data_IF_980476183747
#
_entry.id   IF_980476183747
#
_cell.length_a   1.000
_cell.length_b   1.000
_cell.length_c   1.000
_cell.angle_alpha   90.00
_cell.angle_beta   90.00
_cell.angle_gamma   90.00
#
_symmetry.space_group_name_H-M   'P 1'
#
loop_
_entity.id
_entity.type
_entity.pdbx_description
1 polymer ?
#
# COMPACT_ATOMS: atom_id res chain seq x y z
N UNK A 1 -35.54 42.64 19.92
CA UNK A 1 -34.56 42.92 19.21
C UNK A 1 -33.32 42.58 19.96
N UNK A 2 -33.00 41.57 19.50
CA UNK A 2 -31.63 40.80 19.65
C UNK A 2 -30.99 40.39 18.49
N UNK A 3 -30.09 41.66 18.47
CA UNK A 3 -28.98 41.49 17.39
C UNK A 3 -28.07 40.10 17.93
N UNK A 4 -28.24 38.84 16.75
CA UNK A 4 -27.29 38.29 16.87
C UNK A 4 -25.78 38.46 16.00
N UNK A 5 -25.45 38.62 16.42
CA UNK A 5 -23.62 39.10 16.28
C UNK A 5 -23.26 37.95 15.88
N UNK A 6 -23.24 37.64 14.82
CA UNK A 6 -22.49 36.42 13.86
C UNK A 6 -21.14 36.77 14.03
N UNK A 7 -20.28 35.79 14.88
CA UNK A 7 -19.13 35.96 14.87
C UNK A 7 -18.50 35.40 13.93
N UNK A 8 -17.67 36.20 13.03
CA UNK A 8 -17.35 35.94 11.44
C UNK A 8 -16.07 35.10 12.38
N UNK A 9 -15.94 33.46 11.31
CA UNK A 9 -14.71 32.38 11.93
C UNK A 9 -13.39 33.75 11.50
N UNK A 10 -12.04 33.51 12.16
CA UNK A 10 -11.13 34.35 11.77
C UNK A 10 -10.51 34.19 10.69
N UNK A 11 -10.58 34.77 9.75
CA UNK A 11 -9.74 35.05 8.80
C UNK A 11 -7.93 34.71 8.79
N UNK A 12 -7.54 33.46 8.83
CA UNK A 12 -6.31 32.82 8.81
C UNK A 12 -5.62 33.83 7.99
N UNK A 13 -4.87 34.75 8.73
CA UNK A 13 -3.80 35.57 8.00
C UNK A 13 -2.50 34.76 7.22
N UNK A 14 -2.85 34.69 5.60
CA UNK A 14 -1.89 34.50 4.82
C UNK A 14 -0.37 34.48 5.08
N UNK A 15 0.23 33.17 5.03
CA UNK A 15 1.58 33.51 5.96
C UNK A 15 2.09 32.83 4.43
N UNK A 16 2.93 34.12 3.68
CA UNK A 16 3.55 33.74 2.15
C UNK A 16 4.41 32.54 2.16
N UNK A 17 5.70 32.82 3.47
CA UNK A 17 7.21 32.09 3.94
C UNK A 17 6.40 30.53 4.02
N UNK A 18 4.99 30.17 4.97
CA UNK A 18 4.94 29.41 5.64
C UNK A 18 3.97 27.82 4.35
N UNK A 19 3.48 29.18 3.52
CA UNK A 19 2.90 28.37 2.65
C UNK A 19 3.85 27.72 1.14
N UNK A 20 5.14 28.69 1.23
CA UNK A 20 6.06 28.21 0.70
C UNK A 20 6.83 26.74 1.18
N UNK A 21 7.27 26.89 2.23
CA UNK A 21 7.42 25.66 3.00
C UNK A 21 6.61 24.59 2.75
N UNK A 22 5.11 24.60 2.89
CA UNK A 22 4.40 23.44 2.88
C UNK A 22 4.34 22.90 1.33
N UNK A 23 4.40 24.00 0.59
CA UNK A 23 4.56 23.47 -0.86
C UNK A 23 5.87 22.17 -1.00
N UNK A 24 6.80 22.92 -0.55
CA UNK A 24 7.70 22.20 -0.63
C UNK A 24 8.01 20.85 -0.05
N UNK A 25 7.25 21.06 1.09
CA UNK A 25 7.19 19.49 1.67
C UNK A 25 6.24 18.56 1.04
N UNK A 26 5.21 19.36 0.79
CA UNK A 26 4.33 18.61 -0.21
C UNK A 26 4.82 17.92 -1.57
N UNK A 27 5.45 18.29 -2.11
CA UNK A 27 6.57 17.96 -3.29
C UNK A 27 7.45 17.31 -2.91
N UNK A 28 7.75 17.15 -1.97
CA UNK A 28 9.48 15.89 -1.50
C UNK A 28 9.09 14.84 -0.97
N UNK A 29 7.57 14.91 -0.14
CA UNK A 29 6.86 13.86 0.89
C UNK A 29 5.71 12.99 0.28
N UNK A 30 4.64 13.50 -0.41
CA UNK A 30 3.44 13.40 -0.76
C UNK A 30 3.67 12.33 -2.12
N UNK A 31 4.56 12.62 -3.04
CA UNK A 31 4.74 11.58 -4.04
C UNK A 31 5.69 10.54 -3.73
N UNK A 32 6.40 10.42 -2.94
CA UNK A 32 7.04 9.33 -2.85
C UNK A 32 5.82 8.05 -2.16
N UNK A 33 5.39 8.84 -0.89
CA UNK A 33 4.02 8.45 0.07
C UNK A 33 2.94 7.78 -1.13
N UNK A 34 2.60 8.45 -1.76
CA UNK A 34 1.61 7.99 -2.77
C UNK A 34 2.55 7.16 -3.76
N UNK A 35 3.26 6.95 -4.43
CA UNK A 35 3.68 6.29 -5.26
C UNK A 35 4.17 4.62 -3.91
N UNK A 36 4.25 4.72 -3.05
CA UNK A 36 4.42 3.02 -2.04
C UNK A 36 2.89 2.77 -2.30
N UNK A 37 1.73 3.78 -1.33
CA UNK A 37 0.33 3.62 -2.03
C UNK A 37 0.09 3.14 -3.05
N UNK A 38 0.29 3.22 -4.12
CA UNK A 38 0.42 2.85 -5.63
C UNK A 38 0.51 1.15 -5.27
N UNK A 39 1.93 1.00 -4.88
CA UNK A 39 2.80 0.01 -5.10
C UNK A 39 1.95 -1.32 -4.26
N UNK A 40 1.33 -0.62 -2.96
CA UNK A 40 0.40 -1.26 -2.25
C UNK A 40 -0.81 -2.30 -2.45
N UNK A 41 -1.58 -1.17 -3.07
CA UNK A 41 -2.67 -1.24 -4.12
C UNK A 41 -2.71 -2.20 -5.37
N UNK A 42 -1.55 -1.74 -5.78
CA UNK A 42 -0.98 -2.84 -7.25
C UNK A 42 -1.25 -3.90 -6.50
N UNK A 43 -0.32 -4.45 -5.69
CA UNK A 43 0.05 -5.95 -4.99
C UNK A 43 -1.38 -6.55 -4.38
N UNK A 44 -2.05 -5.89 -3.84
CA UNK A 44 -3.62 -6.09 -3.56
C UNK A 44 -4.39 -6.67 -4.78
N UNK A 45 -4.06 -5.68 -5.93
CA UNK A 45 -5.21 -6.11 -7.11
C UNK A 45 -4.49 -7.05 -8.05
N UNK A 46 -3.10 -7.06 -8.61
CA UNK A 46 -1.98 -8.44 -9.11
C UNK A 46 -2.71 -9.90 -8.12
N UNK A 47 -2.43 -9.86 -7.16
CA UNK A 47 -3.14 -11.49 -6.54
C UNK A 47 -4.47 -12.08 -7.51
N UNK A 48 -5.33 -10.64 -7.87
CA UNK A 48 -6.25 -11.91 -8.35
C UNK A 48 -6.27 -11.59 -9.89
N UNK A 49 -5.54 -11.14 -10.47
CA UNK A 49 -5.03 -11.26 -11.93
C UNK A 49 -4.35 -12.37 -12.15
N UNK A 50 -3.40 -13.03 -10.94
CA UNK A 50 -2.37 -13.61 -10.82
C UNK A 50 -3.36 -15.14 -10.74
N UNK A 51 -4.48 -15.02 -9.99
CA UNK A 51 -5.22 -15.94 -9.42
C UNK A 51 -5.54 -16.73 -11.14
N UNK A 52 -5.55 -15.97 -12.34
CA UNK A 52 -6.34 -16.92 -13.44
C UNK A 52 -5.34 -18.01 -13.87
N UNK A 53 -3.92 -17.80 -13.36
CA UNK A 53 -3.09 -18.47 -14.33
C UNK A 53 -2.34 -19.15 -13.10
N UNK A 54 -2.41 -18.97 -11.68
CA UNK A 54 -1.66 -19.42 -10.99
C UNK A 54 -2.74 -20.33 -10.29
N UNK A 55 -3.54 -20.71 -10.52
CA UNK A 55 -4.79 -21.61 -10.28
C UNK A 55 -4.90 -22.75 -10.65
N UNK A 56 -4.61 -22.62 -12.03
CA UNK A 56 -4.09 -23.74 -13.13
C UNK A 56 -3.31 -24.39 -12.88
N UNK A 57 -1.83 -23.88 -13.11
CA UNK A 57 -0.03 -24.51 -12.48
C UNK A 57 -0.31 -24.40 -11.58
N UNK A 58 -0.90 -24.64 -10.62
CA UNK A 58 -0.70 -25.02 -9.46
C UNK A 58 -1.25 -26.27 -8.15
N UNK A 59 -2.39 -26.17 -9.65
CA UNK A 59 -4.00 -26.96 -9.37
C UNK A 59 -4.69 -26.44 -7.80
N UNK A 60 -4.78 -25.10 -7.93
CA UNK A 60 -5.24 -24.89 -6.59
C UNK A 60 -6.85 -24.39 -6.60
N UNK A 61 -8.07 -25.08 -5.83
CA UNK A 61 -9.37 -24.89 -5.98
C UNK A 61 -9.68 -23.02 -5.08
N UNK A 62 -10.65 -22.83 -5.72
CA UNK A 62 -11.36 -21.82 -5.42
C UNK A 62 -11.04 -21.14 -3.54
N UNK A 63 -11.59 -22.44 -3.03
CA UNK A 63 -11.52 -22.57 -1.44
C UNK A 63 -10.01 -22.18 -0.70
N UNK A 64 -9.03 -23.14 -1.72
CA UNK A 64 -7.66 -22.72 -1.41
C UNK A 64 -6.98 -21.31 -1.19
N UNK A 65 -7.59 -20.22 -2.61
CA UNK A 65 -7.72 -19.36 -3.39
C UNK A 65 -8.35 -18.13 -1.49
N UNK A 66 -9.34 -18.97 -1.82
CA UNK A 66 -10.64 -18.02 -0.73
C UNK A 66 -9.89 -17.71 0.22
N UNK A 67 -9.63 -18.97 1.37
CA UNK A 67 -8.52 -19.28 2.42
C UNK A 67 -8.05 -18.32 2.77
N UNK A 68 -6.94 -18.38 1.62
CA UNK A 68 -5.94 -17.53 1.14
C UNK A 68 -5.63 -16.22 1.49
N UNK A 69 -7.02 -15.72 0.67
CA UNK A 69 -7.59 -13.98 0.94
C UNK A 69 -8.02 -13.96 2.15
N UNK A 70 -8.34 -14.36 2.85
CA UNK A 70 -8.88 -14.18 4.34
C UNK A 70 -7.81 -14.06 5.32
N UNK A 71 -6.64 -15.06 5.32
CA UNK A 71 -5.56 -15.22 6.32
C UNK A 71 -4.74 -13.89 6.12
N UNK A 72 -4.66 -13.52 4.53
CA UNK A 72 -3.92 -12.09 4.28
C UNK A 72 -4.57 -11.04 5.49
N UNK A 73 -6.04 -10.73 5.67
CA UNK A 73 -6.52 -9.60 6.06
C UNK A 73 -6.29 -10.10 8.07
N UNK A 74 -6.07 -11.75 8.25
CA UNK A 74 -6.06 -11.78 9.72
C UNK A 74 -4.24 -11.51 10.06
N UNK A 75 -3.38 -11.62 9.84
CA UNK A 75 -2.23 -11.01 9.47
C UNK A 75 -2.26 -9.30 9.30
N UNK A 76 -3.07 -8.94 8.61
CA UNK A 76 -2.91 -7.38 8.75
C UNK A 76 -3.87 -6.76 9.84
N UNK A 77 -4.82 -7.78 10.37
CA UNK A 77 -5.56 -7.21 11.60
C UNK A 77 -4.68 -7.13 13.25
N UNK A 78 -4.40 -8.13 12.95
CA UNK A 78 -3.68 -8.58 14.29
C UNK A 78 -2.16 -7.61 14.30
N UNK A 79 -1.80 -7.73 13.36
CA UNK A 79 -0.54 -6.82 13.09
C UNK A 79 -0.09 -5.30 12.98
N UNK A 80 -1.21 -4.62 12.78
CA UNK A 80 -1.85 -3.17 12.25
C UNK A 80 -1.60 -2.23 13.84
N UNK A 81 -2.21 -2.78 15.06
CA UNK A 81 -1.76 -2.01 15.90
C UNK A 81 -0.36 -1.94 16.75
N UNK A 82 0.66 -3.28 16.55
CA UNK A 82 1.91 -3.68 16.77
C UNK A 82 2.55 -2.97 15.90
N UNK A 83 2.55 -3.01 14.86
CA UNK A 83 3.13 -2.07 13.50
C UNK A 83 2.90 -0.44 13.86
N UNK A 84 1.85 -0.21 14.47
CA UNK A 84 1.94 1.47 14.58
C UNK A 84 2.28 1.96 15.96
N UNK A 85 2.32 0.93 16.99
CA UNK A 85 2.66 1.49 18.47
C UNK A 85 4.38 1.29 18.01
N UNK A 86 4.99 0.42 17.14
CA UNK A 86 6.28 0.17 16.74
C UNK A 86 6.61 1.98 16.03
N UNK A 87 5.98 2.41 15.12
CA UNK A 87 6.44 3.70 14.88
C UNK A 87 6.04 4.71 15.71
N UNK A 88 5.46 4.83 16.66
CA UNK A 88 5.51 5.70 17.68
C UNK A 88 7.33 6.09 18.31
N UNK A 89 7.12 4.44 18.67
CA UNK A 89 8.88 4.36 19.17
C UNK A 89 10.06 4.47 18.64
N UNK A 90 9.69 4.02 17.43
CA UNK A 90 11.26 4.19 16.53
C UNK A 90 11.15 5.25 15.63
N UNK A 91 10.04 5.74 15.20
CA UNK A 91 9.72 6.61 14.22
C UNK A 91 9.39 5.99 12.40
N UNK A 92 8.69 6.98 11.77
CA UNK A 92 8.12 6.49 10.35
C UNK A 92 9.25 6.18 9.71
N UNK A 93 10.49 6.36 9.38
CA UNK A 93 11.16 6.41 8.54
C UNK A 93 11.87 5.10 8.41
N UNK A 94 11.96 4.47 10.07
CA UNK A 94 12.67 3.08 10.10
C UNK A 94 11.12 1.78 9.93
N UNK A 95 10.43 2.38 10.18
CA UNK A 95 8.96 1.55 10.47
C UNK A 95 8.17 1.31 8.91
N UNK A 96 8.88 2.37 8.24
CA UNK A 96 8.44 2.15 6.54
C UNK A 96 9.14 1.79 5.71
N UNK A 97 10.47 1.76 5.81
CA UNK A 97 11.56 0.89 5.51
C UNK A 97 11.19 -0.58 6.02
N UNK A 98 11.17 -0.82 7.50
CA UNK A 98 10.50 -2.30 7.83
C UNK A 98 9.22 -3.27 6.84
N UNK A 99 8.25 -1.88 6.87
CA UNK A 99 7.06 -2.30 6.08
C UNK A 99 7.37 -2.84 4.22
N UNK A 100 8.18 -2.05 3.80
CA UNK A 100 8.43 -2.11 2.44
C UNK A 100 9.60 -3.24 1.92
N UNK A 101 10.65 -3.26 2.49
CA UNK A 101 11.31 -4.43 2.73
C UNK A 101 10.85 -6.05 3.20
N UNK A 102 10.37 -5.71 4.28
CA UNK A 102 9.48 -7.17 4.30
C UNK A 102 8.20 -7.20 3.47
N UNK A 103 7.04 -6.61 3.43
CA UNK A 103 6.55 -6.77 2.30
C UNK A 103 7.07 -7.24 1.08
N UNK A 104 8.02 -6.61 0.37
CA UNK A 104 8.63 -6.31 -1.06
C UNK A 104 9.06 -7.91 -1.26
N UNK A 105 9.88 -8.21 0.32
CA UNK A 105 10.62 -9.91 0.24
C UNK A 105 9.70 -10.75 0.28
N UNK A 106 8.64 -10.69 0.68
CA UNK A 106 7.07 -11.67 0.89
C UNK A 106 6.38 -11.30 -0.76
N UNK A 107 6.57 -10.54 -1.14
CA UNK A 107 5.94 -10.53 -2.20
C UNK A 107 6.89 -10.97 -3.19
N UNK A 108 8.11 -11.09 -3.17
CA UNK A 108 8.81 -11.99 -4.01
C UNK A 108 9.19 -13.55 -3.88
N UNK A 109 8.89 -13.75 -2.63
CA UNK A 109 8.70 -15.07 -2.10
C UNK A 109 7.47 -15.99 -2.54
N UNK A 110 6.99 -14.78 -3.16
CA UNK A 110 5.63 -16.03 -3.66
C UNK A 110 5.41 -16.62 -4.73
N UNK A 111 6.77 -15.76 -5.49
CA UNK A 111 7.30 -16.17 -6.88
C UNK A 111 7.41 -17.91 -6.40
N UNK A 112 7.78 -18.60 -5.08
CA UNK A 112 8.49 -20.14 -5.63
C UNK A 112 7.31 -21.03 -4.99
N UNK A 113 6.15 -20.08 -3.93
CA UNK A 113 4.71 -21.12 -3.42
C UNK A 113 4.88 -22.14 -4.70
N UNK A 114 4.55 -23.35 -4.46
CA UNK A 114 4.43 -24.64 -4.94
C UNK A 114 3.52 -25.25 -3.60
N UNK A 115 2.62 -25.12 -2.73
CA UNK A 115 1.62 -25.78 -1.97
C UNK A 115 0.97 -24.67 -1.24
N UNK A 116 -0.41 -25.21 -1.09
CA UNK A 116 -1.15 -24.09 -0.12
C UNK A 116 -1.12 -24.02 0.97
N UNK A 117 0.20 -24.68 1.97
CA UNK A 117 0.65 -23.80 3.09
C UNK A 117 1.65 -23.07 2.94
N UNK A 118 2.25 -23.13 1.81
CA UNK A 118 3.33 -21.74 1.42
C UNK A 118 2.59 -20.53 0.87
N UNK A 119 1.89 -20.69 0.15
CA UNK A 119 0.83 -19.75 -0.15
C UNK A 119 -0.32 -18.82 1.30
N UNK A 120 -0.75 -20.02 2.14
CA UNK A 120 -0.93 -19.35 3.11
C UNK A 120 -0.13 -18.63 4.31
N UNK A 121 1.16 -19.40 4.42
CA UNK A 121 2.26 -18.75 5.00
C UNK A 121 3.05 -17.18 4.61
N UNK A 122 2.68 -17.17 3.31
CA UNK A 122 2.85 -16.22 2.25
C UNK A 122 1.83 -15.17 2.52
N UNK A 123 0.62 -15.58 2.07
CA UNK A 123 -0.33 -14.82 2.52
C UNK A 123 -0.49 -13.55 3.75
N UNK A 124 -0.31 -14.63 5.42
CA UNK A 124 -0.24 -13.75 6.74
C UNK A 124 1.14 -12.87 6.65
N UNK A 125 1.96 -13.53 6.38
CA UNK A 125 3.21 -12.69 6.61
C UNK A 125 2.72 -11.29 5.63
N UNK A 126 2.37 -11.57 4.22
CA UNK A 126 2.01 -10.51 3.59
C UNK A 126 1.31 -9.09 4.45
N UNK A 127 0.29 -9.74 4.82
CA UNK A 127 -1.01 -9.06 5.69
C UNK A 127 -0.38 -8.23 6.39
N UNK A 128 0.71 -9.52 7.36
CA UNK A 128 1.58 -8.53 8.92
C UNK A 128 2.59 -7.84 8.61
N UNK A 129 3.30 -7.24 7.41
CA UNK A 129 3.69 -6.41 6.73
C UNK A 129 3.54 -5.14 6.23
N UNK A 130 2.37 -5.64 5.79
CA UNK A 130 1.63 -4.27 5.09
C UNK A 130 0.86 -3.89 6.31
N UNK A 131 0.51 -4.35 6.85
CA UNK A 131 -0.04 -3.92 8.52
C UNK A 131 0.32 -2.28 8.96
N UNK A 132 -0.22 -1.28 8.94
CA UNK A 132 0.21 -0.21 9.56
C UNK A 132 0.73 0.56 8.44
N UNK A 133 0.74 0.25 7.47
CA UNK A 133 1.27 1.55 6.48
C UNK A 133 0.22 2.85 6.43
N UNK A 134 -0.87 2.10 5.97
CA UNK A 134 -2.06 3.35 5.57
C UNK A 134 -2.25 4.48 6.98
N UNK A 135 -2.62 3.61 8.36
CA UNK A 135 -2.96 4.68 9.18
C UNK A 135 -1.50 5.10 9.22
N UNK A 136 -0.16 4.64 9.66
CA UNK A 136 1.14 4.57 9.76
C UNK A 136 1.07 6.25 9.04
N UNK A 137 0.95 6.21 7.39
CA UNK A 137 1.23 7.40 6.53
C UNK A 137 0.35 8.59 7.36
N UNK A 138 -1.06 8.02 7.52
CA UNK A 138 -2.19 8.96 7.98
C UNK A 138 -1.27 9.59 9.29
N UNK A 139 -0.80 9.21 10.12
CA UNK A 139 0.02 9.74 11.39
C UNK A 139 0.96 10.15 11.11
N UNK A 140 1.98 10.10 10.77
CA UNK A 140 2.84 10.66 10.37
C UNK A 140 2.94 11.63 9.27
N UNK A 141 1.65 12.14 8.39
CA UNK A 141 1.04 13.37 8.05
C UNK A 141 0.86 14.18 8.90
N UNK A 142 0.04 14.03 9.77
CA UNK A 142 -0.11 14.72 11.13
C UNK A 142 0.36 15.60 11.74
N UNK A 143 1.93 15.05 11.88
CA UNK A 143 3.35 15.72 12.27
C UNK A 143 3.57 16.54 11.28
N UNK A 144 3.58 16.59 10.47
CA UNK A 144 3.97 17.23 9.24
C UNK A 144 2.85 18.95 8.82
N UNK A 145 1.46 18.04 8.66
CA UNK A 145 0.45 19.33 8.22
C UNK A 145 -0.61 20.19 9.48
N UNK A 146 -0.28 21.03 9.37
CA UNK A 146 -1.33 21.76 10.87
C UNK A 146 -2.94 21.08 10.32
N UNK A 147 -3.90 21.32 11.15
CA UNK A 147 -5.38 20.70 11.05
C UNK A 147 -6.14 21.46 9.83
N UNK A 148 -5.76 22.29 9.35
CA UNK A 148 -6.39 22.72 8.46
C UNK A 148 -6.11 22.25 7.21
N UNK A 149 -4.65 21.75 6.79
CA UNK A 149 -4.24 21.26 5.51
C UNK A 149 -4.35 19.64 5.27
N UNK A 150 -4.61 18.99 6.56
CA UNK A 150 -4.47 17.57 6.48
C UNK A 150 -5.50 16.69 5.62
N UNK A 151 -6.66 17.59 5.59
CA UNK A 151 -7.44 16.98 4.89
C UNK A 151 -7.03 17.03 3.42
N UNK A 152 -6.32 17.86 2.48
CA UNK A 152 -5.79 17.96 1.13
C UNK A 152 -4.98 16.73 1.38
N UNK A 153 -3.69 16.83 2.13
CA UNK A 153 -2.48 15.95 2.16
C UNK A 153 -3.42 14.62 2.08
N UNK A 154 -4.39 14.28 3.06
CA UNK A 154 -5.12 12.96 3.26
C UNK A 154 -5.77 12.83 1.69
N UNK A 155 -6.47 13.29 1.10
CA UNK A 155 -7.04 13.36 -0.13
C UNK A 155 -6.06 12.89 -1.48
N UNK A 156 -4.93 13.85 -1.22
CA UNK A 156 -3.64 13.75 -2.19
C UNK A 156 -2.94 12.05 -2.10
N UNK A 157 -3.05 12.12 -0.81
CA UNK A 157 -2.57 10.58 -0.63
C UNK A 157 -3.80 9.40 -1.11
N UNK A 158 -4.64 9.89 -0.84
CA UNK A 158 -5.55 8.52 -1.02
C UNK A 158 -6.16 8.37 -2.27
N UNK A 159 -5.68 9.58 -3.00
CA UNK A 159 -6.06 9.74 -4.60
C UNK A 159 -5.08 8.39 -5.59
N UNK A 160 -4.23 8.34 -4.71
CA UNK A 160 -3.20 7.08 -5.90
C UNK A 160 -4.13 5.74 -5.63
N UNK A 161 -4.92 5.87 -4.62
CA UNK A 161 -5.54 4.38 -4.93
C UNK A 161 -6.53 4.84 -6.23
N UNK A 162 -6.94 5.28 -6.64
CA UNK A 162 -7.57 5.24 -7.99
C UNK A 162 -6.67 4.86 -9.14
N UNK A 163 -5.31 5.65 -9.06
CA UNK A 163 -4.39 5.70 -9.98
C UNK A 163 -4.04 4.21 -9.90
N UNK A 164 -3.72 3.55 -8.51
CA UNK A 164 -3.17 2.38 -9.15
C UNK A 164 -4.26 1.74 -9.64
N UNK A 165 -5.52 1.69 -9.36
CA UNK A 165 -6.50 0.75 -10.31
C UNK A 165 -6.87 0.85 -11.38
N UNK A 166 -6.33 2.78 -12.12
CA UNK A 166 -6.21 2.32 -14.00
C UNK A 166 -5.02 1.63 -14.24
N UNK A 167 -3.90 1.74 -13.13
CA UNK A 167 -2.59 0.88 -13.66
C UNK A 167 -2.67 -0.36 -13.75
N UNK A 168 -2.65 -0.57 -12.65
CA UNK A 168 -2.76 -2.28 -12.16
C UNK A 168 -2.91 -3.25 -13.19
N UNK A 169 -4.40 -3.03 -13.71
CA UNK A 169 -4.98 -4.34 -14.57
C UNK A 169 -4.68 -4.50 -15.67
N UNK A 170 -4.55 -3.14 -16.55
CA UNK A 170 -3.50 -3.15 -17.80
C UNK A 170 -2.32 -3.85 -16.99
N UNK A 171 -1.35 -3.19 -16.38
CA UNK A 171 -0.28 -3.46 -16.48
C UNK A 171 -0.09 -5.19 -15.87
N UNK A 172 -1.01 -5.85 -14.71
CA UNK A 172 -0.88 -7.08 -14.53
C UNK A 172 -1.41 -8.28 -15.84
N UNK A 173 -2.16 -7.65 -16.86
CA UNK A 173 -2.74 -8.09 -18.12
C UNK A 173 -1.54 -8.41 -19.08
N UNK A 174 -0.56 -7.08 -19.28
CA UNK A 174 0.31 -6.81 -20.13
C UNK A 174 1.45 -7.77 -19.36
N UNK A 175 1.78 -7.93 -18.22
CA UNK A 175 3.13 -8.87 -17.79
C UNK A 175 2.86 -10.36 -17.83
N UNK A 176 0.96 -11.03 -17.55
CA UNK A 176 1.01 -12.02 -17.64
C UNK A 176 1.31 -12.76 -19.19
N UNK A 177 0.87 -11.88 -20.01
CA UNK A 177 0.71 -12.57 -21.08
C UNK A 177 2.15 -12.71 -21.75
N UNK A 178 2.70 -10.59 -22.05
CA UNK A 178 3.70 -10.72 -22.28
C UNK A 178 5.32 -11.49 -22.13
N UNK A 179 5.15 -12.03 -20.57
CA UNK A 179 6.58 -12.19 -19.79
C UNK A 179 6.10 -13.91 -19.74
N UNK A 180 4.65 -14.59 -20.25
CA UNK A 180 4.89 -15.83 -19.60
C UNK A 180 5.53 -16.39 -20.56
N UNK A 181 5.82 -17.57 -19.92
CA UNK A 181 7.19 -18.51 -20.32
C UNK A 181 8.27 -17.78 -20.84
N UNK A 182 8.83 -16.73 -20.24
CA UNK A 182 10.42 -16.03 -20.31
C UNK A 182 10.67 -16.50 -19.16
N UNK A 183 12.28 -17.15 -19.35
CA UNK A 183 13.51 -17.91 -18.39
C UNK A 183 12.84 -19.07 -17.77
N UNK A 184 11.62 -19.04 -18.15
CA UNK A 184 10.59 -20.91 -17.93
C UNK A 184 9.96 -20.22 -16.80
N UNK A 185 9.58 -19.46 -16.26
CA UNK A 185 8.82 -18.88 -15.25
C UNK A 185 7.29 -18.64 -16.16
N UNK A 186 6.24 -19.37 -15.13
CA UNK A 186 5.08 -18.86 -15.86
C UNK A 186 4.28 -17.10 -15.55
N UNK A 187 3.53 -16.86 -15.98
CA UNK A 187 3.08 -15.22 -15.96
C UNK A 187 2.67 -15.15 -14.79
N UNK A 188 2.64 -15.59 -13.91
CA UNK A 188 2.29 -15.48 -12.38
C UNK A 188 2.90 -14.96 -11.47
N UNK A 189 4.38 -15.40 -11.88
CA UNK A 189 5.40 -15.61 -11.19
C UNK A 189 6.43 -14.23 -11.58
N UNK A 190 6.27 -14.09 -12.39
CA UNK A 190 6.81 -12.41 -13.30
C UNK A 190 5.66 -11.50 -12.47
N UNK A 191 4.90 -11.67 -12.10
CA UNK A 191 4.06 -10.33 -11.53
C UNK A 191 4.53 -10.47 -10.15
N UNK A 192 4.56 -11.40 -9.25
CA UNK A 192 4.93 -11.09 -7.89
C UNK A 192 7.00 -10.80 -7.64
N UNK A 193 7.42 -11.28 -8.82
CA UNK A 193 8.81 -11.04 -8.98
C UNK A 193 8.91 -9.43 -9.33
N UNK A 194 7.85 -9.10 -10.22
CA UNK A 194 8.37 -7.48 -10.52
C UNK A 194 7.70 -6.53 -9.28
N UNK A 195 6.43 -6.95 -8.88
CA UNK A 195 6.20 -6.22 -7.40
C UNK A 195 6.86 -6.17 -6.81
N UNK A 196 7.47 -7.26 -6.25
CA UNK A 196 8.47 -7.24 -4.91
C UNK A 196 9.38 -6.89 -4.99
N UNK A 197 9.77 -6.67 -6.66
CA UNK A 197 11.73 -5.78 -6.84
C UNK A 197 11.14 -4.72 -6.75
N UNK A 198 10.33 -3.98 -7.36
CA UNK A 198 9.71 -2.45 -7.28
C UNK A 198 9.64 -2.20 -5.98
N UNK A 199 9.43 -2.83 -5.15
CA UNK A 199 8.90 -2.62 -3.54
C UNK A 199 9.71 -2.30 -2.88
N UNK A 200 10.96 -2.86 -3.08
CA UNK A 200 11.89 -3.09 -2.12
C UNK A 200 13.02 -1.78 -2.70
#
# INVERSE_FOLDING_TARGET
MTDSVAAGAPVQAKHPEADKTFAQITWRLLPYLALLWCLAWIDRVNINFAKLTMMDDLKFSDAIYGTGAGIFFIGYFFFEVPSNLYLRKVGARKTLMRITIGWGAVCFAMMFVQTPLQFYICRFLLGAFEAGFQPGVLVYLTLWYPTHRRAQAFGLFTSATAVSTIIGGPLAGWILKSLAGANGLAGWQWVFLIDGAVTI
#
